data_IF_978827978508
#
_entry.id   IF_978827978508
#
_cell.length_a   1.000
_cell.length_b   1.000
_cell.length_c   1.000
_cell.angle_alpha   90.00
_cell.angle_beta   90.00
_cell.angle_gamma   90.00
#
_symmetry.space_group_name_H-M   'P 1'
#
loop_
_entity.id
_entity.type
_entity.pdbx_description
1 polymer ?
#
# COMPACT_ATOMS: atom_id res chain seq x y z
N UNK A 1 -13.46 12.07 56.34
CA UNK A 1 -11.82 11.73 56.09
C UNK A 1 -11.81 11.57 54.81
N UNK A 2 -10.84 12.43 53.89
CA UNK A 2 -10.99 12.24 52.84
C UNK A 2 -9.18 11.53 52.83
N UNK A 3 -8.44 10.98 52.38
CA UNK A 3 -7.62 10.07 51.78
C UNK A 3 -7.13 10.50 50.45
N UNK A 4 -6.14 11.06 50.27
CA UNK A 4 -5.75 11.33 48.75
C UNK A 4 -4.57 9.96 48.59
N UNK A 5 -4.90 9.59 47.46
CA UNK A 5 -3.50 8.83 47.02
C UNK A 5 -3.23 9.57 45.70
N UNK A 6 -1.76 9.81 45.76
CA UNK A 6 -0.73 10.06 44.64
C UNK A 6 -0.54 9.09 44.26
N UNK A 7 -0.72 9.29 42.64
CA UNK A 7 0.33 8.15 41.37
C UNK A 7 1.47 8.88 41.65
N UNK A 8 2.48 7.72 41.19
CA UNK A 8 3.87 8.15 40.59
C UNK A 8 3.62 7.53 39.41
N UNK A 9 4.67 8.55 38.49
CA UNK A 9 4.80 8.19 36.83
C UNK A 9 6.22 7.88 36.86
N UNK A 10 6.17 6.20 36.74
CA UNK A 10 7.56 5.77 36.36
C UNK A 10 7.51 5.58 34.96
N UNK A 11 8.34 6.34 33.98
CA UNK A 11 8.57 6.48 32.39
C UNK A 11 10.05 5.63 32.38
N UNK A 12 9.30 4.58 31.55
CA UNK A 12 9.77 3.55 31.06
C UNK A 12 10.40 3.96 29.09
N UNK A 13 11.53 3.69 29.45
CA UNK A 13 11.66 4.29 27.94
C UNK A 13 11.75 3.27 26.56
N UNK A 14 10.77 4.02 25.55
CA UNK A 14 10.82 3.35 24.00
C UNK A 14 12.20 3.46 23.56
N UNK A 15 12.70 1.89 23.30
CA UNK A 15 14.14 1.98 22.57
C UNK A 15 13.13 0.98 21.26
N UNK A 16 13.37 1.80 20.07
CA UNK A 16 13.21 2.26 18.70
C UNK A 16 14.15 1.01 18.13
N UNK A 17 14.40 0.01 17.59
CA UNK A 17 15.00 -0.71 16.66
C UNK A 17 14.68 -0.28 15.33
N UNK A 18 15.66 0.55 14.62
CA UNK A 18 15.92 0.43 13.31
C UNK A 18 16.12 -0.31 12.51
N UNK A 19 15.51 -1.58 11.71
CA UNK A 19 16.79 -2.52 11.28
C UNK A 19 17.15 -1.87 9.25
N UNK A 20 18.15 -0.79 9.46
CA UNK A 20 19.02 -1.08 7.97
C UNK A 20 19.26 -2.12 7.33
N UNK A 21 18.57 -2.02 6.28
CA UNK A 21 18.84 -3.22 5.43
C UNK A 21 20.16 -1.93 4.30
N UNK A 22 20.96 -3.12 4.55
CA UNK A 22 22.45 -2.30 3.55
C UNK A 22 22.87 -3.19 2.48
N UNK A 23 22.09 -2.52 1.20
CA UNK A 23 22.51 -3.18 -0.10
C UNK A 23 23.78 -3.15 -0.37
N UNK A 24 24.99 -4.01 -0.20
CA UNK A 24 26.38 -3.95 -1.21
C UNK A 24 26.09 -4.14 -2.39
N UNK A 25 26.72 -2.84 -3.65
CA UNK A 25 27.29 -3.42 -4.53
C UNK A 25 28.27 -3.41 -4.55
N UNK A 26 28.79 -4.41 -5.27
CA UNK A 26 30.36 -5.12 -5.89
C UNK A 26 30.54 -4.73 -6.94
N UNK A 27 31.41 -3.55 -6.23
CA UNK A 27 32.64 -3.47 -7.65
C UNK A 27 34.18 -3.92 -8.27
N UNK A 28 33.64 -4.28 -9.04
CA UNK A 28 34.85 -5.33 -9.92
C UNK A 28 35.90 -4.60 -10.40
N UNK A 29 37.30 -4.53 -9.70
CA UNK A 29 38.66 -3.69 -9.83
C UNK A 29 38.91 -4.81 -11.21
N UNK A 30 39.35 -4.38 -12.22
CA UNK A 30 40.20 -5.26 -13.24
C UNK A 30 41.89 -4.41 -12.61
N UNK A 31 42.21 -5.02 -12.54
CA UNK A 31 43.88 -4.85 -12.19
C UNK A 31 44.69 -5.39 -13.41
N UNK A 32 45.32 -3.97 -14.11
CA UNK A 32 46.71 -4.27 -15.29
C UNK A 32 47.53 -3.59 -15.39
N UNK A 33 48.82 -4.85 -14.89
CA UNK A 33 49.72 -4.10 -14.41
C UNK A 33 50.50 -4.22 -15.98
N UNK A 34 51.16 -3.05 -15.85
CA UNK A 34 52.55 -2.39 -16.97
C UNK A 34 53.87 -1.39 -16.75
N UNK A 35 54.84 -1.66 -15.94
CA UNK A 35 56.08 -1.37 -16.14
C UNK A 35 56.49 0.03 -16.96
N UNK A 36 57.18 0.56 -15.44
CA UNK A 36 57.79 1.79 -15.57
C UNK A 36 59.42 1.87 -16.39
N UNK A 37 59.35 3.17 -16.94
CA UNK A 37 61.24 3.08 -17.85
C UNK A 37 61.31 4.68 -17.27
N UNK A 38 62.38 5.19 -17.16
CA UNK A 38 62.96 6.24 -16.02
C UNK A 38 63.52 7.54 -16.94
N UNK A 39 63.62 8.31 -15.94
CA UNK A 39 63.98 9.70 -16.10
C UNK A 39 64.95 9.94 -17.13
N UNK A 40 65.22 10.92 -17.97
CA UNK A 40 66.59 11.37 -18.28
C UNK A 40 66.17 12.96 -19.00
N UNK A 41 67.00 13.83 -17.97
CA UNK A 41 67.30 15.35 -18.02
C UNK A 41 68.39 15.18 -18.86
N UNK A 42 68.13 16.48 -19.98
CA UNK A 42 69.46 17.32 -20.81
C UNK A 42 68.78 18.64 -20.51
N UNK A 43 69.37 19.50 -19.90
CA UNK A 43 69.33 21.13 -20.53
C UNK A 43 70.81 21.14 -21.21
N UNK A 44 71.13 22.51 -22.11
CA UNK A 44 70.84 23.08 -22.84
C UNK A 44 72.00 23.16 -24.17
N UNK A 45 72.14 23.18 -25.18
CA UNK A 45 73.07 24.09 -25.73
C UNK A 45 72.47 25.34 -26.96
N UNK A 46 73.59 26.27 -26.34
CA UNK A 46 73.71 27.73 -26.95
C UNK A 46 74.32 27.39 -27.99
N UNK A 47 73.42 27.92 -29.57
CA UNK A 47 74.24 28.46 -30.21
C UNK A 47 73.93 29.74 -31.15
N UNK A 48 74.60 30.83 -31.10
CA UNK A 48 75.21 31.83 -31.94
C UNK A 48 74.37 32.22 -33.09
N UNK A 49 74.07 33.76 -32.87
CA UNK A 49 73.98 34.60 -33.94
C UNK A 49 74.77 34.75 -35.14
N UNK A 50 74.12 34.81 -36.19
CA UNK A 50 74.82 35.58 -37.36
C UNK A 50 73.38 36.70 -38.03
N UNK A 51 74.40 37.71 -39.14
CA UNK A 51 73.74 39.16 -39.08
C UNK A 51 72.38 38.50 -40.52
N UNK A 52 71.59 39.24 -40.59
CA UNK A 52 71.23 39.25 -41.48
C UNK A 52 70.89 39.61 -42.93
N UNK A 53 70.84 39.42 -44.11
CA UNK A 53 70.52 40.35 -45.30
C UNK A 53 69.46 41.21 -45.55
N UNK A 54 69.51 42.90 -45.52
CA UNK A 54 68.52 43.38 -46.08
C UNK A 54 67.62 43.50 -47.18
N UNK A 55 66.51 43.33 -47.27
CA UNK A 55 65.51 43.37 -47.92
C UNK A 55 64.69 44.37 -48.30
N UNK A 56 64.31 44.41 -49.66
CA UNK A 56 63.33 45.67 -50.24
C UNK A 56 62.46 45.59 -50.00
N UNK A 57 61.61 47.48 -49.38
CA UNK A 57 60.24 46.93 -49.21
C UNK A 57 59.55 47.10 -50.34
N UNK A 58 58.51 45.84 -50.19
CA UNK A 58 57.38 45.69 -51.03
C UNK A 58 56.23 46.21 -50.03
N UNK A 59 55.13 46.71 -50.51
CA UNK A 59 54.12 47.22 -49.73
C UNK A 59 53.34 45.80 -49.36
N UNK A 60 52.97 46.01 -48.02
CA UNK A 60 52.64 44.69 -47.55
C UNK A 60 50.68 44.64 -48.05
N UNK A 61 50.16 43.78 -48.32
CA UNK A 61 49.08 44.23 -48.80
C UNK A 61 48.06 44.38 -47.70
N UNK A 62 47.21 45.27 -48.07
CA UNK A 62 46.45 45.95 -47.25
C UNK A 62 45.24 44.76 -46.67
N UNK A 63 45.47 44.89 -45.45
CA UNK A 63 44.66 43.85 -44.33
C UNK A 63 42.97 44.08 -45.04
N UNK A 64 42.74 43.37 -45.37
CA UNK A 64 41.05 43.73 -45.78
C UNK A 64 40.37 43.38 -44.27
N UNK A 65 40.12 44.47 -43.86
CA UNK A 65 39.06 44.20 -42.41
C UNK A 65 38.13 43.13 -42.91
N UNK A 66 38.60 42.03 -41.82
CA UNK A 66 37.53 40.92 -41.40
C UNK A 66 36.05 41.77 -41.14
N UNK A 67 34.89 41.40 -41.76
CA UNK A 67 33.91 41.94 -41.27
C UNK A 67 33.42 41.79 -39.74
N UNK A 68 33.72 43.26 -38.85
CA UNK A 68 32.97 43.38 -37.71
C UNK A 68 32.28 42.36 -37.21
N UNK A 69 32.04 41.28 -36.69
CA UNK A 69 30.45 40.90 -36.06
C UNK A 69 29.73 41.68 -35.23
N UNK A 70 28.52 41.26 -35.31
CA UNK A 70 27.61 42.75 -34.96
C UNK A 70 26.37 42.12 -34.29
N UNK A 71 26.15 40.60 -34.62
CA UNK A 71 24.97 39.73 -34.12
C UNK A 71 25.58 38.96 -32.98
N UNK A 72 24.64 38.99 -32.14
CA UNK A 72 24.67 38.49 -30.87
C UNK A 72 24.22 37.13 -30.64
N UNK A 73 24.70 36.39 -29.68
CA UNK A 73 24.40 35.11 -29.76
C UNK A 73 23.08 34.48 -29.42
N UNK A 74 22.35 33.45 -29.70
CA UNK A 74 21.38 33.33 -29.06
C UNK A 74 21.34 31.59 -28.55
N UNK A 75 20.49 31.91 -27.20
CA UNK A 75 20.61 31.11 -26.23
C UNK A 75 19.41 30.09 -26.07
N UNK A 76 19.89 28.89 -25.86
CA UNK A 76 18.16 28.08 -25.18
C UNK A 76 18.19 27.31 -24.25
N UNK A 77 17.07 27.30 -23.21
CA UNK A 77 17.47 26.61 -21.95
C UNK A 77 16.63 25.50 -22.51
N UNK A 78 17.20 24.50 -21.70
CA UNK A 78 17.15 22.88 -22.23
C UNK A 78 16.40 22.61 -20.97
N UNK A 79 15.66 21.31 -20.23
CA UNK A 79 15.50 21.04 -19.22
C UNK A 79 14.27 22.01 -18.50
N UNK A 80 14.48 23.09 -18.75
CA UNK A 80 13.26 23.79 -18.04
C UNK A 80 11.64 23.87 -18.58
N UNK A 81 10.54 23.60 -17.83
CA UNK A 81 9.59 23.23 -18.21
C UNK A 81 8.77 23.90 -17.12
N UNK A 82 6.57 23.57 -17.55
CA UNK A 82 5.73 24.33 -17.21
C UNK A 82 5.62 23.22 -16.10
N UNK A 83 5.87 22.18 -16.11
CA UNK A 83 4.79 21.42 -15.30
C UNK A 83 5.90 21.29 -13.81
N UNK A 84 5.42 20.95 -12.60
CA UNK A 84 6.17 20.52 -11.30
C UNK A 84 6.64 19.23 -11.32
N UNK A 85 7.87 19.76 -10.90
CA UNK A 85 8.86 18.71 -10.58
C UNK A 85 9.37 18.03 -9.05
N UNK A 86 9.37 16.90 -8.49
CA UNK A 86 9.87 16.61 -7.30
C UNK A 86 11.02 15.95 -7.05
N UNK A 87 11.64 16.26 -7.77
CA UNK A 87 13.21 16.16 -7.69
C UNK A 87 13.52 17.59 -8.50
N UNK A 88 14.65 17.37 -8.03
CA UNK A 88 16.18 18.65 -8.74
C UNK A 88 16.13 18.72 -10.36
N UNK A 89 15.81 20.03 -11.00
CA UNK A 89 16.12 20.02 -12.54
C UNK A 89 17.14 20.87 -12.69
N UNK A 90 17.81 19.94 -13.72
CA UNK A 90 19.23 20.48 -14.28
C UNK A 90 18.92 21.01 -15.22
N UNK A 91 18.70 22.53 -15.43
CA UNK A 91 19.02 23.38 -16.81
C UNK A 91 20.44 23.55 -17.78
N UNK A 92 19.74 23.51 -18.84
CA UNK A 92 21.12 23.58 -19.71
C UNK A 92 21.29 24.71 -20.54
N UNK A 93 21.91 25.63 -20.76
CA UNK A 93 22.15 26.54 -22.01
C UNK A 93 22.49 26.07 -22.93
N UNK A 94 22.16 26.53 -24.45
CA UNK A 94 23.09 25.72 -25.35
C UNK A 94 22.41 27.20 -26.29
N UNK A 95 24.17 28.10 -26.54
CA UNK A 95 24.51 29.01 -26.66
C UNK A 95 24.76 28.77 -28.29
N UNK A 96 24.10 29.61 -29.35
CA UNK A 96 25.09 29.59 -31.09
C UNK A 96 25.18 30.82 -31.26
N UNK A 97 26.10 30.68 -32.14
CA UNK A 97 26.65 32.15 -32.54
C UNK A 97 27.11 32.21 -34.38
N UNK A 98 26.80 32.78 -35.37
CA UNK A 98 27.31 32.35 -36.63
C UNK A 98 28.03 33.48 -37.18
N UNK A 99 28.69 34.36 -36.14
CA UNK A 99 29.81 35.25 -36.20
C UNK A 99 31.32 34.73 -35.11
N UNK A 100 31.16 35.65 -34.38
CA UNK A 100 32.25 35.25 -33.63
C UNK A 100 32.67 34.41 -32.86
N UNK A 101 31.87 33.63 -32.55
CA UNK A 101 31.70 32.63 -31.81
C UNK A 101 31.24 32.78 -30.45
N UNK A 102 30.81 31.74 -29.81
CA UNK A 102 29.99 32.31 -28.29
C UNK A 102 31.59 32.64 -27.14
N UNK A 103 31.80 33.67 -26.78
CA UNK A 103 32.52 33.86 -25.71
C UNK A 103 32.16 33.57 -24.06
N UNK A 104 31.08 33.44 -23.29
CA UNK A 104 30.37 33.05 -22.61
C UNK A 104 29.29 32.99 -22.65
N UNK A 105 28.17 32.38 -21.42
CA UNK A 105 26.74 32.03 -21.09
C UNK A 105 26.74 33.09 -19.54
N UNK A 106 25.76 32.92 -19.26
CA UNK A 106 25.46 33.88 -18.05
C UNK A 106 23.65 33.84 -17.80
N UNK A 107 23.98 33.31 -16.38
CA UNK A 107 22.89 33.27 -15.91
C UNK A 107 22.40 33.89 -14.25
N UNK A 108 21.28 33.67 -13.70
CA UNK A 108 20.86 34.15 -13.12
C UNK A 108 19.89 33.04 -12.61
N UNK A 109 19.61 32.58 -11.19
CA UNK A 109 18.67 31.80 -10.51
C UNK A 109 17.36 32.79 -9.39
N UNK A 110 16.69 33.34 -9.89
CA UNK A 110 15.80 33.88 -8.52
C UNK A 110 16.21 35.31 -8.30
N UNK A 111 16.80 36.14 -9.35
CA UNK A 111 17.28 37.40 -9.07
C UNK A 111 18.61 37.41 -8.31
N UNK A 112 19.57 35.52 -8.15
CA UNK A 112 20.37 35.89 -7.36
C UNK A 112 21.51 36.69 -8.27
N UNK A 113 23.00 36.59 -7.54
CA UNK A 113 23.75 37.06 -8.36
C UNK A 113 24.22 36.67 -10.17
N UNK A 114 23.84 36.75 -11.16
CA UNK A 114 25.17 36.64 -12.26
C UNK A 114 26.02 35.64 -12.33
N UNK A 115 25.43 34.15 -12.93
CA UNK A 115 27.26 32.99 -12.82
C UNK A 115 27.45 33.20 -14.53
N UNK A 116 28.26 32.55 -14.55
CA UNK A 116 28.84 32.17 -16.02
C UNK A 116 28.74 30.19 -15.86
N UNK A 117 28.32 30.03 -16.74
CA UNK A 117 28.13 28.93 -17.10
C UNK A 117 27.26 28.17 -17.98
N UNK A 118 26.74 27.11 -18.30
CA UNK A 118 26.52 26.16 -19.12
C UNK A 118 24.94 25.51 -18.59
N UNK A 119 25.41 25.50 -17.46
CA UNK A 119 24.09 24.20 -16.41
C UNK A 119 23.73 25.29 -15.34
N UNK A 120 22.75 24.82 -14.83
CA UNK A 120 22.48 24.84 -13.50
C UNK A 120 21.55 24.07 -12.94
N UNK A 121 21.14 23.72 -11.80
CA UNK A 121 20.92 22.68 -10.95
C UNK A 121 19.88 24.22 -10.02
N UNK A 122 18.33 23.43 -10.06
CA UNK A 122 17.05 23.92 -8.88
C UNK A 122 17.40 22.83 -8.22
N UNK A 123 17.41 22.59 -6.97
CA UNK A 123 17.40 21.69 -6.07
C UNK A 123 15.94 21.32 -5.37
N UNK A 124 16.14 20.13 -5.24
CA UNK A 124 14.57 19.97 -4.49
C UNK A 124 14.62 19.01 -3.29
N UNK A 125 15.47 19.74 -2.38
CA UNK A 125 15.13 19.19 -1.16
C UNK A 125 14.24 18.42 -0.22
N UNK A 126 14.19 17.56 0.75
CA UNK A 126 13.12 16.51 1.45
C UNK A 126 12.96 17.63 2.56
N UNK A 127 13.77 18.96 2.68
CA UNK A 127 13.38 19.58 3.65
C UNK A 127 11.86 20.32 2.91
N UNK A 128 11.45 20.43 1.84
CA UNK A 128 10.49 21.66 1.11
C UNK A 128 10.96 23.10 1.44
N UNK A 129 11.99 23.33 1.24
CA UNK A 129 12.83 24.57 1.51
C UNK A 129 12.78 25.21 0.35
N UNK A 130 12.65 24.64 -0.93
CA UNK A 130 13.00 24.79 -2.34
C UNK A 130 11.98 24.67 -3.01
N UNK A 131 10.45 24.46 -2.50
CA UNK A 131 9.25 24.39 -3.23
C UNK A 131 8.70 25.67 -3.53
N UNK A 132 8.27 25.88 -5.53
CA UNK A 132 8.04 26.78 -5.64
C UNK A 132 8.26 27.44 -6.98
N UNK A 133 7.92 28.17 -7.45
CA UNK A 133 8.23 28.59 -8.92
C UNK A 133 9.74 29.65 -8.71
N UNK A 134 10.40 28.97 -9.42
CA UNK A 134 11.82 29.32 -9.68
C UNK A 134 12.62 30.37 -11.14
N UNK A 135 12.38 31.16 -11.08
CA UNK A 135 12.59 32.09 -12.26
C UNK A 135 14.55 32.27 -12.65
N UNK A 136 14.83 31.39 -13.85
CA UNK A 136 15.66 31.20 -14.55
C UNK A 136 15.98 32.95 -15.58
N UNK A 137 17.27 33.88 -15.13
CA UNK A 137 17.05 34.72 -16.49
C UNK A 137 18.88 34.93 -16.84
N UNK A 138 18.79 34.37 -18.63
CA UNK A 138 20.11 34.19 -19.03
C UNK A 138 19.92 34.56 -20.50
N UNK A 139 21.80 34.70 -20.53
CA UNK A 139 21.81 35.54 -21.79
C UNK A 139 23.24 34.80 -22.41
N UNK A 140 23.88 34.87 -23.36
CA UNK A 140 25.25 34.79 -23.92
C UNK A 140 25.87 35.63 -24.22
N UNK A 141 26.78 36.16 -24.61
CA UNK A 141 27.89 37.06 -25.27
C UNK A 141 29.05 36.62 -26.10
N UNK A 142 29.16 37.34 -27.20
CA UNK A 142 30.12 36.74 -28.53
C UNK A 142 31.87 37.11 -28.33
N UNK A 143 32.97 36.59 -29.39
CA UNK A 143 33.89 37.23 -29.05
C UNK A 143 34.48 38.91 -29.25
N UNK A 144 33.29 38.73 -30.03
CA UNK A 144 32.97 40.67 -30.75
C UNK A 144 32.53 40.78 -29.81
N UNK A 145 32.06 40.66 -28.07
CA UNK A 145 31.24 41.25 -27.18
C UNK A 145 29.57 41.57 -27.37
N UNK A 146 28.88 41.49 -28.46
CA UNK A 146 27.47 41.74 -29.10
C UNK A 146 27.06 40.76 -27.83
N UNK A 147 25.81 41.22 -26.87
CA UNK A 147 25.36 40.73 -25.69
C UNK A 147 24.01 40.26 -26.68
N UNK A 148 23.71 39.08 -26.31
CA UNK A 148 22.09 38.55 -26.33
C UNK A 148 21.63 39.52 -25.23
N UNK A 149 19.94 39.21 -25.72
CA UNK A 149 18.73 40.45 -24.71
C UNK A 149 18.29 38.90 -23.90
N UNK A 150 17.99 39.70 -22.60
CA UNK A 150 17.74 38.49 -21.22
C UNK A 150 16.79 38.02 -22.25
N UNK A 151 17.01 36.56 -21.66
CA UNK A 151 16.08 35.42 -21.70
C UNK A 151 15.59 34.91 -20.64
N UNK A 152 14.39 34.36 -20.51
CA UNK A 152 13.66 33.55 -19.44
C UNK A 152 12.90 32.11 -19.25
N UNK A 153 13.09 31.58 -17.96
CA UNK A 153 12.59 30.11 -17.64
C UNK A 153 12.36 29.93 -16.72
N UNK A 154 11.46 29.40 -16.59
CA UNK A 154 10.78 28.78 -15.32
C UNK A 154 11.36 27.14 -14.90
N UNK A 155 11.03 26.95 -13.81
CA UNK A 155 10.96 25.60 -13.33
C UNK A 155 10.24 25.72 -12.20
N UNK A 156 9.35 24.30 -11.40
CA UNK A 156 8.33 24.46 -10.48
C UNK A 156 8.80 23.36 -9.59
N UNK A 157 9.24 23.34 -8.39
CA UNK A 157 9.77 22.57 -7.71
C UNK A 157 8.07 22.02 -6.60
N UNK A 158 7.73 20.84 -6.53
CA UNK A 158 7.09 20.54 -5.64
C UNK A 158 7.38 19.23 -5.08
N UNK A 159 8.49 18.89 -3.73
CA UNK A 159 8.36 18.14 -3.44
C UNK A 159 7.07 17.16 -2.00
N UNK A 160 6.73 18.22 -1.78
CA UNK A 160 5.48 17.73 -0.55
C UNK A 160 4.31 16.98 -1.13
N UNK A 161 3.91 16.16 -0.68
CA UNK A 161 2.49 15.08 -1.32
C UNK A 161 1.63 16.45 -0.49
N UNK A 162 0.33 15.76 -1.80
CA UNK A 162 -1.00 16.65 -0.89
C UNK A 162 -1.20 15.55 0.06
N UNK A 163 -2.56 16.70 1.33
CA UNK A 163 -3.32 16.34 2.03
C UNK A 163 -4.09 16.22 2.34
N UNK A 164 -4.61 14.91 2.92
CA UNK A 164 -6.34 14.48 2.62
C UNK A 164 -6.93 14.55 3.99
N UNK A 165 -7.79 15.29 4.37
CA UNK A 165 -8.68 15.09 5.39
C UNK A 165 -10.17 15.11 5.65
N UNK A 166 -10.53 13.88 5.80
CA UNK A 166 -11.86 13.15 5.62
C UNK A 166 -12.87 14.08 6.39
N UNK A 167 -13.85 14.41 5.60
CA UNK A 167 -15.16 15.10 6.37
C UNK A 167 -16.25 13.85 6.77
N UNK A 168 -16.70 12.73 5.90
CA UNK A 168 -17.54 12.28 6.29
C UNK A 168 -17.65 10.98 5.44
N UNK A 169 -18.05 9.81 5.71
CA UNK A 169 -18.73 8.56 4.67
C UNK A 169 -20.47 8.50 4.92
N UNK A 170 -20.79 8.54 4.19
CA UNK A 170 -22.43 8.09 4.41
C UNK A 170 -22.97 7.72 3.14
N UNK A 171 -23.57 7.18 3.46
CA UNK A 171 -24.13 6.12 4.89
C UNK A 171 -22.90 5.15 5.04
N UNK A 172 -22.71 4.81 6.27
CA UNK A 172 -21.50 4.18 6.78
C UNK A 172 -21.85 2.74 7.24
N UNK A 173 -22.97 2.53 7.31
CA UNK A 173 -23.83 1.16 7.45
C UNK A 173 -24.83 1.05 6.13
N UNK A 174 -24.48 -0.11 5.19
CA UNK A 174 -25.73 -0.25 4.17
C UNK A 174 -26.26 -1.81 4.54
N UNK A 175 -27.72 -1.31 4.60
CA UNK A 175 -28.59 -2.44 4.76
C UNK A 175 -29.22 -2.82 3.30
N UNK A 176 -29.42 -2.37 2.10
CA UNK A 176 -29.69 -2.43 1.16
C UNK A 176 -28.14 -1.86 -0.11
N UNK A 177 -28.06 -2.60 -1.72
CA UNK A 177 -27.18 -2.08 -2.38
C UNK A 177 -27.54 -0.46 -2.82
N UNK A 178 -26.74 0.31 -2.48
CA UNK A 178 -26.95 2.08 -2.37
C UNK A 178 -25.57 2.70 -2.21
N UNK A 179 -25.34 3.89 -2.90
CA UNK A 179 -23.99 4.61 -3.24
C UNK A 179 -24.01 5.15 -1.77
N UNK A 180 -22.22 5.14 -1.47
CA UNK A 180 -21.99 5.67 -0.26
C UNK A 180 -20.92 6.90 -0.84
N UNK A 181 -21.62 8.21 -0.34
CA UNK A 181 -20.90 9.54 -0.30
C UNK A 181 -19.68 8.95 0.38
N UNK A 182 -18.64 9.68 -0.34
CA UNK A 182 -16.84 9.72 0.60
C UNK A 182 -16.88 11.41 0.39
N UNK A 183 -17.00 12.23 1.66
CA UNK A 183 -16.65 13.32 1.61
C UNK A 183 -15.19 13.78 2.50
N UNK A 184 -14.20 14.54 1.48
CA UNK A 184 -12.90 14.50 2.43
C UNK A 184 -12.30 16.21 1.79
N UNK A 185 -11.26 16.94 2.65
CA UNK A 185 -10.83 18.11 1.66
C UNK A 185 -9.48 17.69 1.51
N UNK A 186 -8.90 18.39 0.37
CA UNK A 186 -7.70 17.98 -0.09
C UNK A 186 -7.00 19.37 0.12
N UNK A 187 -5.76 19.78 0.55
CA UNK A 187 -5.23 20.62 0.54
C UNK A 187 -3.81 20.55 -0.18
N UNK A 188 -3.07 21.10 -1.31
CA UNK A 188 -1.65 20.77 -1.69
C UNK A 188 -0.91 22.04 -2.10
N UNK A 189 0.21 22.27 -1.96
CA UNK A 189 0.79 23.65 -2.03
C UNK A 189 1.33 24.13 -3.26
N UNK A 190 1.33 23.55 -4.27
CA UNK A 190 1.64 24.29 -5.32
C UNK A 190 0.24 24.65 -5.90
N UNK A 191 -1.00 24.31 -5.13
CA UNK A 191 -2.38 24.68 -5.72
C UNK A 191 -2.93 23.60 -7.20
N UNK A 192 -2.36 23.07 -7.67
CA UNK A 192 -2.29 21.88 -8.83
C UNK A 192 -3.28 20.83 -8.80
N UNK A 193 -4.27 20.88 -9.92
CA UNK A 193 -5.25 18.96 -9.79
C UNK A 193 -4.62 18.30 -9.09
N UNK A 194 -4.86 17.23 -8.24
CA UNK A 194 -4.82 16.44 -7.06
C UNK A 194 -5.41 15.52 -7.95
N UNK A 195 -4.75 14.09 -8.33
CA UNK A 195 -5.33 12.56 -8.98
C UNK A 195 -5.81 11.70 -7.56
N UNK A 196 -7.52 11.94 -7.68
CA UNK A 196 -7.34 10.53 -6.56
C UNK A 196 -8.62 10.14 -6.81
N UNK A 197 -7.06 8.37 -6.03
CA UNK A 197 -7.95 7.12 -6.19
C UNK A 197 -8.50 6.53 -5.00
N UNK A 198 -9.45 6.07 -4.94
CA UNK A 198 -10.49 5.18 -3.77
C UNK A 198 -10.50 3.77 -4.13
N UNK A 199 -9.83 2.78 -3.11
CA UNK A 199 -9.87 1.63 -3.18
C UNK A 199 -10.84 0.80 -1.70
N UNK A 200 -11.51 0.08 -2.21
CA UNK A 200 -12.27 -0.78 -1.09
C UNK A 200 -11.74 -2.44 -0.92
N UNK A 201 -11.14 -2.42 0.21
CA UNK A 201 -10.50 -3.58 1.02
C UNK A 201 -11.63 -4.53 1.98
N UNK A 202 -11.95 -5.37 1.16
CA UNK A 202 -12.60 -6.44 2.40
C UNK A 202 -11.60 -6.15 4.25
N UNK A 203 -12.58 -6.82 5.10
CA UNK A 203 -11.91 -7.20 6.02
C UNK A 203 -10.98 -8.26 6.29
N UNK A 204 -10.64 -9.09 4.77
CA UNK A 204 -9.16 -10.10 4.91
C UNK A 204 -8.69 -9.58 3.92
N UNK A 205 -8.17 -8.43 3.58
CA UNK A 205 -7.10 -7.22 3.01
C UNK A 205 -7.05 -7.59 1.34
N UNK A 206 -8.04 -8.16 1.00
CA UNK A 206 -9.02 -8.01 -0.72
C UNK A 206 -9.26 -7.19 -1.08
N UNK A 207 -9.04 -6.50 -2.50
CA UNK A 207 -9.41 -5.21 -3.42
C UNK A 207 -10.74 -5.97 -3.67
N UNK A 208 -11.75 -5.51 -3.19
CA UNK A 208 -13.16 -5.59 -3.57
C UNK A 208 -13.41 -4.66 -5.06
N UNK A 209 -12.79 -3.26 -4.60
CA UNK A 209 -12.91 -2.41 -5.94
C UNK A 209 -11.98 -1.38 -5.69
N UNK A 210 -11.40 -0.69 -6.90
CA UNK A 210 -10.45 0.47 -7.43
C UNK A 210 -11.15 1.20 -8.23
N UNK A 211 -11.71 2.61 -8.14
CA UNK A 211 -11.87 3.51 -9.20
C UNK A 211 -10.72 4.93 -8.75
N UNK A 212 -10.93 5.39 -9.80
CA UNK A 212 -10.12 6.80 -9.60
C UNK A 212 -9.17 7.14 -11.02
N UNK A 213 -8.38 8.34 -10.71
CA UNK A 213 -7.69 8.74 -11.45
C UNK A 213 -8.41 10.54 -11.97
N UNK A 214 -9.36 10.76 -11.48
CA UNK A 214 -10.14 12.05 -11.86
C UNK A 214 -9.05 13.03 -10.98
N UNK A 215 -8.79 13.64 -11.36
CA UNK A 215 -8.16 15.81 -11.28
C UNK A 215 -9.08 16.18 -10.34
N UNK A 216 -8.78 16.30 -9.18
CA UNK A 216 -9.75 17.37 -8.38
C UNK A 216 -9.05 18.42 -7.75
N UNK A 217 -9.03 19.71 -7.95
CA UNK A 217 -8.94 20.49 -7.65
C UNK A 217 -8.41 20.56 -6.10
N UNK A 218 -8.12 21.36 -4.97
CA UNK A 218 -7.43 21.35 -3.85
C UNK A 218 -8.37 22.00 -3.26
N UNK A 219 -9.35 21.69 -2.14
CA UNK A 219 -10.84 21.98 -1.74
C UNK A 219 -11.36 21.04 -0.91
N UNK A 220 -12.79 21.02 -0.98
CA UNK A 220 -13.84 19.91 -0.35
C UNK A 220 -14.29 19.09 -1.22
N UNK A 221 -13.98 17.78 -1.26
CA UNK A 221 -14.77 17.07 -2.60
C UNK A 221 -15.78 16.04 -1.99
N UNK A 222 -16.77 15.55 -2.75
CA UNK A 222 -17.47 14.50 -2.51
C UNK A 222 -17.02 13.59 -3.91
N UNK A 223 -17.19 12.04 -3.44
CA UNK A 223 -17.46 11.07 -4.70
C UNK A 223 -18.17 10.43 -4.02
N UNK A 224 -18.55 9.45 -4.87
CA UNK A 224 -19.65 8.55 -5.34
C UNK A 224 -19.20 7.09 -4.97
N UNK A 225 -18.83 6.47 -4.60
CA UNK A 225 -18.75 4.72 -4.27
C UNK A 225 -19.74 3.81 -4.69
N UNK A 226 -19.72 2.90 -5.85
CA UNK A 226 -20.84 2.27 -6.07
C UNK A 226 -20.44 0.96 -5.09
N UNK A 227 -20.85 0.01 -4.26
CA UNK A 227 -20.70 -0.91 -3.43
C UNK A 227 -20.61 -1.91 -4.17
N UNK A 228 -20.08 -2.35 -5.62
CA UNK A 228 -20.40 -3.60 -6.21
C UNK A 228 -18.70 -3.59 -6.42
N UNK A 229 -18.15 -5.03 -7.36
CA UNK A 229 -17.39 -5.24 -7.62
C UNK A 229 -17.13 -5.04 -9.01
N UNK A 230 -16.04 -5.13 -10.05
CA UNK A 230 -15.84 -4.62 -11.14
C UNK A 230 -16.68 -5.64 -12.41
N UNK A 231 -16.97 -6.22 -12.01
CA UNK A 231 -18.02 -7.34 -12.49
C UNK A 231 -19.71 -6.96 -12.29
N UNK A 232 -19.74 -5.48 -11.62
CA UNK A 232 -21.18 -4.96 -11.51
C UNK A 232 -21.67 -5.61 -10.21
N UNK A 233 -21.58 -6.97 -9.95
CA UNK A 233 -21.81 -7.62 -8.38
C UNK A 233 -22.07 -6.99 -7.52
N UNK A 234 -23.19 -6.53 -6.68
CA UNK A 234 -22.95 -6.14 -5.36
C UNK A 234 -21.77 -7.00 -4.20
N UNK A 235 -21.05 -5.67 -3.92
CA UNK A 235 -20.27 -6.51 -2.62
C UNK A 235 -20.58 -7.63 -1.81
N UNK A 236 -20.40 -8.14 -1.70
CA UNK A 236 -20.70 -9.53 -0.46
C UNK A 236 -20.91 -8.75 1.24
N UNK A 237 -21.90 -9.25 1.58
CA UNK A 237 -21.64 -8.49 3.26
C UNK A 237 -20.27 -8.64 4.03
N UNK A 238 -20.27 -7.68 4.72
CA UNK A 238 -19.23 -7.77 5.74
C UNK A 238 -18.35 -6.04 5.88
N UNK A 239 -16.82 -6.23 6.12
CA UNK A 239 -16.93 -4.55 6.61
C UNK A 239 -15.90 -4.28 4.98
N UNK A 240 -16.00 -3.07 4.52
CA UNK A 240 -15.21 -2.84 3.53
C UNK A 240 -14.21 -1.23 4.25
N UNK A 241 -12.92 -1.64 4.50
CA UNK A 241 -11.67 -0.38 4.43
C UNK A 241 -11.74 0.33 3.20
N UNK A 242 -12.12 2.03 2.99
CA UNK A 242 -12.15 2.75 2.08
C UNK A 242 -10.84 3.38 2.67
N UNK A 243 -9.78 3.09 1.05
CA UNK A 243 -8.34 4.01 1.38
C UNK A 243 -8.61 5.09 0.35
N UNK A 244 -7.74 6.23 0.44
CA UNK A 244 -7.71 7.09 -0.77
C UNK A 244 -6.43 7.02 -1.13
N UNK A 245 -5.90 6.94 -2.40
CA UNK A 245 -4.29 7.44 -2.91
C UNK A 245 -4.52 8.82 -3.34
N UNK A 246 -3.77 9.72 -3.41
CA UNK A 246 -3.68 11.35 -4.08
C UNK A 246 -1.89 11.13 -4.86
N UNK A 247 -2.35 11.39 -5.84
CA UNK A 247 -0.88 11.50 -6.30
C UNK A 247 -1.45 13.17 -7.18
N UNK A 248 -0.59 14.35 -6.79
CA UNK A 248 -0.27 15.72 -7.57
C UNK A 248 0.18 15.76 -8.67
N UNK A 249 0.54 17.00 -9.44
CA UNK A 249 0.98 16.89 -10.54
C UNK A 249 2.57 16.35 -10.95
N UNK A 250 3.48 16.70 -9.90
CA UNK A 250 4.89 16.64 -9.71
C UNK A 250 5.22 15.21 -8.97
N UNK A 251 4.01 14.36 -9.11
CA UNK A 251 4.33 12.91 -8.46
C UNK A 251 4.47 12.46 -7.44
N UNK A 252 4.09 13.47 -6.31
CA UNK A 252 4.02 13.15 -4.76
C UNK A 252 2.54 12.61 -4.82
N UNK A 253 3.07 11.43 -3.56
CA UNK A 253 1.83 11.12 -3.32
C UNK A 253 1.37 10.06 -1.77
N UNK A 254 0.27 10.94 -1.72
CA UNK A 254 -0.15 10.89 0.12
C UNK A 254 -1.38 9.67 -0.49
N UNK A 255 -1.42 9.14 1.21
CA UNK A 255 -2.57 7.95 1.48
C UNK A 255 -3.46 8.61 2.43
N UNK A 256 -4.65 8.19 2.17
CA UNK A 256 -5.39 8.59 3.48
C UNK A 256 -5.61 7.71 4.95
N UNK A 257 -6.27 7.88 6.21
CA UNK A 257 -6.25 7.43 6.95
C UNK A 257 -7.66 6.39 6.19
N UNK A 258 -7.49 5.28 6.55
CA UNK A 258 -8.64 4.38 5.79
C UNK A 258 -10.20 4.54 6.62
N UNK A 259 -11.42 4.71 6.47
CA UNK A 259 -12.55 4.57 6.57
C UNK A 259 -13.49 3.36 6.74
N UNK A 260 -14.11 3.30 7.21
CA UNK A 260 -14.88 1.36 7.28
C UNK A 260 -16.20 1.88 7.03
N UNK A 261 -16.88 1.55 5.91
CA UNK A 261 -18.38 0.90 5.69
C UNK A 261 -18.41 -0.66 5.82
N UNK A 262 -19.56 -0.71 6.51
CA UNK A 262 -20.10 -1.76 6.68
C UNK A 262 -21.43 -2.11 6.10
N UNK A 263 -21.41 -3.35 5.56
CA UNK A 263 -22.64 -3.84 4.39
C UNK A 263 -23.08 -5.06 4.93
N UNK A 264 -24.44 -4.58 5.80
CA UNK A 264 -25.33 -6.07 6.08
C UNK A 264 -26.49 -6.29 4.98
N UNK A 265 -26.25 -5.49 4.35
CA UNK A 265 -27.42 -5.71 3.46
C UNK A 265 -28.12 -7.71 3.14
N UNK A 266 -29.33 -7.48 3.35
CA UNK A 266 -30.09 -8.40 2.88
C UNK A 266 -29.23 -9.14 1.58
N UNK A 267 -29.41 -10.57 2.13
CA UNK A 267 -29.05 -11.85 0.67
C UNK A 267 -29.78 -12.86 0.89
N UNK A 268 -29.85 -13.49 -0.08
CA UNK A 268 -29.64 -14.63 -0.14
C UNK A 268 -28.90 -15.73 0.59
N UNK A 269 -28.92 -16.48 1.79
CA UNK A 269 -28.54 -16.95 2.04
C UNK A 269 -28.25 -18.75 1.35
N UNK A 270 -26.95 -19.03 1.10
CA UNK A 270 -26.48 -20.26 0.56
C UNK A 270 -26.01 -21.74 1.76
N UNK A 271 -26.27 -22.88 1.86
CA UNK A 271 -25.79 -23.77 3.09
C UNK A 271 -24.57 -24.74 2.00
N UNK A 272 -23.17 -24.60 2.53
CA UNK A 272 -22.23 -24.69 2.22
C UNK A 272 -21.53 -26.05 3.14
N UNK A 273 -21.43 -27.02 2.73
CA UNK A 273 -20.80 -28.40 3.24
C UNK A 273 -19.18 -28.45 2.78
N UNK A 274 -18.55 -28.19 1.18
CA UNK A 274 -17.96 -27.79 0.25
C UNK A 274 -17.73 -27.00 -0.62
N UNK A 275 -16.63 -26.49 -0.68
CA UNK A 275 -16.43 -25.54 -1.48
C UNK A 275 -15.49 -26.19 -3.12
N UNK A 276 -16.17 -26.93 -3.74
CA UNK A 276 -15.84 -27.44 -5.36
C UNK A 276 -14.68 -26.40 -5.99
N UNK A 277 -13.59 -26.76 -7.02
CA UNK A 277 -12.76 -25.53 -7.79
C UNK A 277 -12.14 -25.25 -6.64
N UNK A 278 -11.77 -25.40 -5.24
CA UNK A 278 -10.78 -24.30 -4.58
C UNK A 278 -9.00 -25.36 -4.42
N UNK A 279 -9.48 -26.36 -5.35
CA UNK A 279 -7.84 -26.85 -5.62
C UNK A 279 -7.77 -28.11 -3.98
N UNK A 280 -6.78 -27.91 -3.73
CA UNK A 280 -5.90 -28.80 -2.84
C UNK A 280 -5.66 -27.76 -1.93
N UNK A 281 -6.88 -27.46 -1.40
CA UNK A 281 -7.28 -26.32 -0.35
C UNK A 281 -7.87 -27.27 0.64
N UNK A 282 -7.70 -26.68 2.09
CA UNK A 282 -9.08 -27.51 3.09
C UNK A 282 -9.14 -26.53 4.32
N UNK A 283 -10.24 -25.88 4.56
CA UNK A 283 -10.87 -24.90 5.91
C UNK A 283 -10.96 -25.52 6.84
N UNK A 284 -10.22 -25.29 7.92
CA UNK A 284 -10.09 -25.86 8.91
C UNK A 284 -10.99 -24.68 9.75
N UNK A 285 -12.12 -25.39 10.49
CA UNK A 285 -12.71 -24.34 11.38
C UNK A 285 -12.92 -24.82 12.55
N UNK A 286 -13.13 -24.01 13.69
CA UNK A 286 -12.97 -24.04 14.97
C UNK A 286 -14.50 -23.58 15.56
N UNK A 287 -15.14 -23.98 16.57
CA UNK A 287 -16.50 -24.04 16.99
C UNK A 287 -16.30 -23.90 18.63
N UNK A 288 -17.42 -23.26 19.40
CA UNK A 288 -17.90 -23.05 20.51
C UNK A 288 -17.32 -22.18 21.40
N UNK A 289 -16.77 -22.95 22.36
CA UNK A 289 -15.78 -22.13 23.73
C UNK A 289 -14.66 -22.92 24.20
N UNK A 290 -13.72 -22.05 24.83
CA UNK A 290 -12.42 -22.81 25.29
C UNK A 290 -11.14 -22.03 25.06
N UNK A 291 -11.49 -20.77 25.82
CA UNK A 291 -9.67 -20.10 25.96
C UNK A 291 -8.28 -20.26 25.88
N UNK A 292 -8.27 -21.64 26.95
CA UNK A 292 -7.38 -21.92 26.97
C UNK A 292 -6.27 -22.63 25.29
N UNK A 293 -7.70 -23.63 24.61
CA UNK A 293 -7.59 -24.09 23.48
C UNK A 293 -7.71 -23.29 22.51
N UNK A 294 -8.00 -22.34 22.43
CA UNK A 294 -8.10 -20.88 21.34
C UNK A 294 -6.76 -20.61 21.29
N UNK A 295 -6.00 -20.19 22.40
CA UNK A 295 -5.05 -19.74 22.15
C UNK A 295 -3.96 -20.91 21.69
N UNK A 296 -3.73 -22.08 22.28
CA UNK A 296 -2.77 -23.03 22.09
C UNK A 296 -3.01 -23.22 20.57
N UNK A 297 -4.32 -23.66 19.71
CA UNK A 297 -4.69 -23.34 18.05
C UNK A 297 -4.13 -22.35 17.68
N UNK A 298 -4.08 -20.85 17.74
CA UNK A 298 -3.25 -20.08 17.40
C UNK A 298 -2.20 -19.98 17.31
N UNK A 299 -1.81 -20.79 18.59
CA UNK A 299 -0.26 -20.57 18.67
C UNK A 299 0.61 -21.72 17.33
N UNK A 300 -0.28 -22.71 17.33
CA UNK A 300 0.31 -24.17 16.26
C UNK A 300 -0.16 -23.17 14.79
N UNK A 301 -1.40 -22.50 14.46
CA UNK A 301 -1.59 -21.94 13.05
C UNK A 301 -0.41 -21.19 12.83
N UNK A 302 -0.35 -20.24 13.77
CA UNK A 302 0.63 -19.58 13.57
C UNK A 302 2.07 -19.90 13.01
N UNK A 303 2.96 -21.12 13.83
CA UNK A 303 3.78 -22.01 13.90
C UNK A 303 3.90 -22.49 12.36
N UNK A 304 2.77 -23.13 11.75
CA UNK A 304 2.74 -23.74 10.47
C UNK A 304 2.16 -22.24 9.79
N UNK A 305 2.03 -21.18 9.54
CA UNK A 305 1.76 -20.35 8.96
C UNK A 305 0.05 -20.68 8.20
N UNK A 306 -0.36 -21.28 8.95
CA UNK A 306 -1.62 -21.87 8.38
C UNK A 306 -2.96 -20.70 8.93
N UNK A 307 -3.93 -20.52 8.30
CA UNK A 307 -4.95 -19.65 8.40
C UNK A 307 -6.26 -21.08 8.78
N UNK A 308 -6.50 -20.56 9.33
CA UNK A 308 -8.41 -20.94 9.82
C UNK A 308 -9.63 -19.91 9.48
N UNK A 309 -10.84 -20.59 10.18
CA UNK A 309 -11.90 -20.09 10.80
C UNK A 309 -12.77 -19.97 12.01
N UNK A 310 -12.71 -19.27 12.94
CA UNK A 310 -13.67 -19.01 13.77
C UNK A 310 -14.55 -19.20 14.42
N UNK A 311 -15.53 -19.79 14.63
CA UNK A 311 -16.67 -19.88 15.10
C UNK A 311 -16.97 -19.96 16.77
N UNK A 312 -16.34 -19.18 17.61
CA UNK A 312 -16.77 -19.00 19.09
C UNK A 312 -18.12 -18.40 19.21
N UNK A 313 -18.38 -19.21 19.97
CA UNK A 313 -19.84 -18.64 20.56
C UNK A 313 -19.86 -17.32 21.25
N UNK A 314 -20.42 -16.37 20.99
CA UNK A 314 -20.50 -14.98 21.58
C UNK A 314 -20.31 -14.57 22.80
N UNK A 315 -20.35 -15.28 23.68
CA UNK A 315 -19.98 -14.70 25.17
C UNK A 315 -18.25 -15.46 25.44
N UNK A 316 -18.08 -16.77 24.73
CA UNK A 316 -16.18 -16.99 24.44
C UNK A 316 -15.70 -15.68 23.95
N UNK A 317 -15.82 -14.86 22.70
CA UNK A 317 -15.61 -13.37 22.69
C UNK A 317 -15.72 -12.91 23.05
N UNK A 318 -16.97 -12.11 24.11
CA UNK A 318 -16.51 -11.25 25.03
C UNK A 318 -15.72 -12.05 26.39
N UNK A 319 -15.95 -12.62 26.66
CA UNK A 319 -15.08 -13.38 27.83
C UNK A 319 -13.60 -13.23 27.29
N UNK A 320 -12.92 -12.91 25.97
CA UNK A 320 -11.64 -13.26 25.58
C UNK A 320 -11.52 -12.23 24.83
N UNK A 321 -11.26 -11.30 24.79
CA UNK A 321 -11.38 -10.14 23.86
C UNK A 321 -9.80 -9.71 23.40
N UNK A 322 -8.38 -10.25 24.04
CA UNK A 322 -7.54 -10.19 23.39
C UNK A 322 -7.43 -11.52 22.61
N UNK A 323 -7.80 -12.67 22.42
CA UNK A 323 -8.07 -14.17 21.56
C UNK A 323 -8.47 -13.01 20.39
N UNK A 324 -9.99 -13.12 20.59
CA UNK A 324 -10.85 -11.80 19.64
C UNK A 324 -9.86 -11.08 18.79
N UNK A 325 -8.66 -10.61 18.89
CA UNK A 325 -7.90 -9.48 18.57
C UNK A 325 -7.07 -10.26 17.76
N UNK A 326 -6.60 -11.09 18.43
CA UNK A 326 -4.66 -12.35 17.92
C UNK A 326 -5.63 -12.90 16.83
N UNK A 327 -6.79 -12.97 16.71
CA UNK A 327 -7.70 -14.04 15.78
C UNK A 327 -7.63 -13.46 14.52
N UNK A 328 -7.86 -12.21 14.48
CA UNK A 328 -8.21 -11.45 13.14
C UNK A 328 -7.01 -10.85 12.76
N UNK A 329 -5.90 -10.34 14.04
CA UNK A 329 -4.29 -9.75 13.61
C UNK A 329 -3.54 -10.92 13.10
N UNK A 330 -3.53 -11.67 13.30
CA UNK A 330 -2.72 -13.11 12.77
C UNK A 330 -3.75 -13.57 11.37
N UNK A 331 -5.07 -12.74 10.85
CA UNK A 331 -5.39 -13.44 9.23
C UNK A 331 -6.15 -14.59 9.03
N UNK A 332 -7.02 -14.75 10.81
CA UNK A 332 -8.08 -15.57 10.53
C UNK A 332 -9.17 -15.36 10.33
N UNK A 333 -9.97 -15.63 9.32
CA UNK A 333 -11.49 -15.63 9.47
C UNK A 333 -12.62 -16.06 10.34
N UNK A 334 -13.42 -15.15 10.69
CA UNK A 334 -14.69 -14.73 11.80
C UNK A 334 -15.86 -15.51 11.48
N UNK A 335 -16.38 -16.46 11.97
CA UNK A 335 -18.14 -16.61 11.67
C UNK A 335 -19.17 -16.13 13.53
N UNK A 336 -20.09 -16.64 12.94
CA UNK A 336 -21.31 -16.51 14.08
C UNK A 336 -21.36 -17.67 14.17
N UNK A 337 -21.24 -17.96 15.33
CA UNK A 337 -22.11 -19.80 16.06
C UNK A 337 -23.29 -19.22 17.11
N UNK A 338 -23.54 -18.11 16.86
CA UNK A 338 -24.79 -17.76 18.29
C UNK A 338 -23.95 -17.47 19.13
N UNK A 339 -25.15 -17.04 20.26
CA UNK A 339 -24.92 -16.45 21.68
C UNK A 339 -24.94 -17.62 22.76
N UNK A 340 -26.13 -18.33 22.48
CA UNK A 340 -26.44 -19.34 23.49
C UNK A 340 -26.29 -20.55 22.95
N UNK A 341 -25.91 -21.12 21.97
CA UNK A 341 -25.90 -22.15 21.68
C UNK A 341 -27.23 -22.76 21.31
N UNK A 342 -28.12 -22.33 21.27
CA UNK A 342 -29.71 -22.92 21.34
C UNK A 342 -29.82 -23.61 19.31
N UNK A 343 -30.68 -25.06 19.16
CA UNK A 343 -30.97 -24.97 17.69
C UNK A 343 -31.80 -23.80 17.05
N UNK A 344 -31.49 -23.26 16.15
CA UNK A 344 -31.34 -21.77 15.52
C UNK A 344 -33.00 -22.49 14.31
N UNK A 345 -33.15 -23.67 14.28
CA UNK A 345 -34.60 -24.06 14.06
C UNK A 345 -35.83 -24.35 14.53
N UNK A 346 -35.67 -24.09 16.40
CA UNK A 346 -37.02 -23.47 16.59
C UNK A 346 -37.15 -22.25 17.16
N UNK A 347 -36.14 -21.28 16.81
CA UNK A 347 -35.99 -19.47 17.29
C UNK A 347 -37.18 -19.21 16.08
N UNK A 348 -37.89 -18.22 16.15
CA UNK A 348 -38.45 -16.98 15.38
C UNK A 348 -37.12 -16.42 14.47
N UNK A 349 -37.40 -15.80 13.36
CA UNK A 349 -36.77 -14.84 12.64
C UNK A 349 -35.92 -14.07 13.52
N UNK A 350 -37.03 -13.34 14.70
CA UNK A 350 -36.01 -12.12 15.46
C UNK A 350 -35.33 -13.28 16.17
N UNK A 351 -36.12 -14.06 17.05
CA UNK A 351 -34.86 -14.88 17.86
C UNK A 351 -33.53 -15.17 17.33
N UNK A 352 -33.30 -15.31 15.67
CA UNK A 352 -32.04 -15.71 15.29
C UNK A 352 -31.40 -14.66 14.62
N UNK A 353 -32.10 -13.29 14.72
CA UNK A 353 -31.47 -11.74 14.38
C UNK A 353 -30.40 -11.99 15.73
N UNK A 354 -31.10 -11.49 16.90
CA UNK A 354 -30.75 -11.59 18.19
C UNK A 354 -29.49 -12.79 18.73
N UNK A 355 -29.68 -14.08 18.14
CA UNK A 355 -28.57 -14.22 18.48
C UNK A 355 -27.39 -13.97 17.62
N UNK A 356 -27.76 -14.29 16.35
CA UNK A 356 -26.15 -13.47 15.22
C UNK A 356 -25.82 -12.02 15.95
N UNK A 357 -26.51 -11.12 16.24
CA UNK A 357 -25.84 -9.79 16.10
C UNK A 357 -25.64 -9.65 17.74
N UNK A 358 -26.06 -10.56 18.37
CA UNK A 358 -25.29 -10.72 20.07
C UNK A 358 -23.88 -11.00 20.17
N UNK A 359 -23.84 -12.26 19.17
CA UNK A 359 -22.32 -12.67 18.69
C UNK A 359 -21.64 -11.81 18.08
N UNK A 360 -21.97 -11.02 16.95
CA UNK A 360 -21.40 -9.91 16.60
C UNK A 360 -21.17 -9.14 17.30
N UNK A 361 -21.34 -8.06 17.90
CA UNK A 361 -20.98 -7.40 18.86
C UNK A 361 -19.57 -7.18 19.72
N UNK A 362 -19.13 -8.51 20.43
CA UNK A 362 -18.19 -8.58 21.31
C UNK A 362 -16.30 -8.50 20.22
N UNK A 363 -17.01 -9.18 18.67
CA UNK A 363 -16.17 -9.05 17.63
C UNK A 363 -15.52 -7.47 17.36
N UNK A 364 -16.63 -7.02 16.94
CA UNK A 364 -17.10 -5.50 16.81
C UNK A 364 -15.95 -4.81 18.09
N UNK A 365 -16.43 -4.98 19.22
CA UNK A 365 -16.13 -3.88 19.78
C UNK A 365 -14.36 -4.37 20.42
N UNK A 366 -13.80 -5.48 20.39
CA UNK A 366 -12.92 -6.09 20.95
C UNK A 366 -11.51 -5.57 19.69
N UNK A 367 -12.06 -5.81 18.36
CA UNK A 367 -10.97 -5.82 17.02
C UNK A 367 -11.30 -5.20 15.57
N UNK A 368 -12.55 -4.31 15.70
CA UNK A 368 -13.58 -4.20 15.00
C UNK A 368 -13.45 -4.80 13.61
N UNK A 369 -13.83 -6.30 13.64
CA UNK A 369 -14.06 -6.87 12.64
C UNK A 369 -15.66 -7.36 12.87
N UNK A 370 -16.10 -8.19 11.59
CA UNK A 370 -17.60 -8.52 12.05
C UNK A 370 -17.82 -10.03 11.11
N UNK A 371 -18.28 -11.11 11.95
CA UNK A 371 -18.79 -12.39 11.55
C UNK A 371 -19.55 -12.71 10.40
N UNK A 372 -19.72 -11.48 9.53
CA UNK A 372 -20.25 -11.43 8.48
C UNK A 372 -19.38 -11.64 7.45
N UNK A 373 -19.76 -12.74 6.04
CA UNK A 373 -20.78 -13.13 5.38
C UNK A 373 -21.12 -14.39 6.24
N UNK A 374 -20.46 -15.15 6.99
CA UNK A 374 -19.97 -16.45 7.98
C UNK A 374 -20.93 -16.73 8.93
N UNK A 375 -22.25 -17.73 8.92
CA UNK A 375 -22.62 -18.32 10.31
C UNK A 375 -22.44 -19.83 10.10
N UNK A 376 -22.43 -20.31 11.13
CA UNK A 376 -22.94 -21.87 11.55
C UNK A 376 -23.53 -22.16 12.68
N UNK A 377 -24.73 -22.45 12.22
CA UNK A 377 -26.00 -23.16 13.01
C UNK A 377 -25.07 -23.96 14.41
N UNK A 378 -25.45 -23.53 15.39
CA UNK A 378 -25.08 -24.66 16.65
C UNK A 378 -26.12 -26.07 15.93
N UNK A 379 -25.19 -27.26 16.18
CA UNK A 379 -25.56 -28.52 16.01
C UNK A 379 -25.31 -28.50 14.38
N UNK A 380 -25.10 -27.77 14.04
CA UNK A 380 -25.66 -28.19 11.97
C UNK A 380 -27.20 -27.85 11.56
N UNK A 381 -27.86 -27.67 13.24
CA UNK A 381 -29.32 -27.48 12.28
C UNK A 381 -29.98 -26.18 11.89
N UNK A 382 -30.50 -26.42 10.68
CA UNK A 382 -30.81 -25.53 10.25
C UNK A 382 -32.16 -26.26 8.88
N UNK A 383 -33.23 -25.51 8.67
CA UNK A 383 -33.99 -25.69 7.73
C UNK A 383 -34.53 -23.91 6.96
N UNK A 384 -35.05 -23.86 6.14
CA UNK A 384 -35.22 -22.88 4.66
C UNK A 384 -35.93 -21.99 5.61
N UNK A 385 -36.57 -22.16 6.64
CA UNK A 385 -36.57 -20.06 7.52
C UNK A 385 -35.46 -20.04 8.41
N UNK A 386 -34.54 -21.16 8.77
CA UNK A 386 -33.09 -20.53 9.35
C UNK A 386 -32.40 -20.03 8.22
N UNK A 387 -32.18 -20.38 7.24
CA UNK A 387 -31.33 -20.08 5.96
C UNK A 387 -31.63 -18.84 5.68
N UNK A 388 -33.24 -18.75 5.49
CA UNK A 388 -33.65 -17.01 5.11
C UNK A 388 -33.46 -15.89 6.47
N UNK A 389 -33.73 -16.30 7.16
CA UNK A 389 -33.23 -15.73 8.59
C UNK A 389 -32.04 -15.42 8.57
N UNK A 390 -31.13 -15.94 8.25
CA UNK A 390 -29.26 -15.72 8.34
C UNK A 390 -29.21 -14.48 7.30
N UNK A 391 -29.51 -14.74 5.60
CA UNK A 391 -29.50 -14.07 4.78
C UNK A 391 -30.05 -12.80 5.08
N UNK A 392 -31.34 -13.02 6.07
CA UNK A 392 -31.89 -11.13 5.89
C UNK A 392 -31.04 -10.05 6.66
N UNK A 393 -30.35 -10.69 7.47
CA UNK A 393 -29.37 -10.46 8.35
C UNK A 393 -27.62 -10.30 7.66
N UNK A 394 -27.34 -10.64 6.24
CA UNK A 394 -26.17 -10.17 5.82
C UNK A 394 -25.38 -11.84 6.13
N UNK A 395 -25.63 -12.61 6.47
CA UNK A 395 -24.97 -13.74 6.72
C UNK A 395 -25.18 -14.33 5.59
N UNK A 396 -25.04 -14.17 4.12
CA UNK A 396 -25.49 -14.80 3.05
C UNK A 396 -24.61 -16.30 3.23
N UNK A 397 -24.02 -16.67 3.80
CA UNK A 397 -22.71 -18.20 3.94
C UNK A 397 -23.60 -19.19 5.46
N UNK A 398 -23.68 -19.99 4.94
CA UNK A 398 -24.43 -21.14 6.29
C UNK A 398 -23.37 -22.14 5.85
N UNK A 399 -22.40 -22.02 6.96
CA UNK A 399 -21.46 -23.10 6.93
C UNK A 399 -21.44 -24.41 7.80
N UNK A 400 -21.64 -25.43 6.72
CA UNK A 400 -21.50 -26.72 8.02
C UNK A 400 -20.60 -27.23 7.42
N UNK A 401 -20.02 -28.70 7.20
CA UNK A 401 -18.74 -29.55 6.46
C UNK A 401 -19.15 -30.96 6.35
N UNK A 402 -18.23 -31.13 4.86
CA UNK A 402 -18.14 -32.23 4.38
C UNK A 402 -17.09 -33.17 5.63
N UNK A 403 -16.41 -33.05 6.22
CA UNK A 403 -15.78 -33.95 7.52
C UNK A 403 -15.39 -33.39 9.03
N UNK A 404 -16.30 -34.37 9.68
CA UNK A 404 -16.28 -34.79 11.12
C UNK A 404 -15.54 -35.29 11.88
N UNK A 405 -14.36 -34.65 12.69
CA UNK A 405 -13.41 -36.01 13.39
C UNK A 405 -14.09 -36.78 14.52
N UNK A 406 -15.50 -35.77 15.52
CA UNK A 406 -16.15 -36.32 15.78
C UNK A 406 -15.20 -35.59 17.07
N UNK A 407 -14.43 -34.88 17.38
CA UNK A 407 -13.77 -34.20 18.41
C UNK A 407 -14.77 -33.86 19.54
N UNK A 408 -14.78 -33.48 19.23
CA UNK A 408 -16.41 -33.46 20.35
C UNK A 408 -16.83 -34.06 21.45
N UNK A 409 -16.58 -35.58 21.02
CA UNK A 409 -16.58 -36.65 21.75
C UNK A 409 -15.06 -37.12 22.63
N UNK A 410 -14.22 -36.29 22.20
CA UNK A 410 -12.64 -36.45 22.78
C UNK A 410 -12.54 -37.82 22.47
N UNK A 411 -12.03 -38.43 21.55
CA UNK A 411 -11.97 -39.86 21.21
C UNK A 411 -9.75 -40.09 21.03
N UNK A 412 -9.39 -38.98 21.13
CA UNK A 412 -7.70 -38.67 21.68
C UNK A 412 -7.54 -38.09 20.64
N UNK A 413 -6.10 -36.89 20.63
CA UNK A 413 -5.98 -36.16 19.54
C UNK A 413 -5.46 -37.27 18.24
N UNK A 414 -4.88 -38.61 18.44
CA UNK A 414 -4.44 -39.37 17.24
C UNK A 414 -5.47 -39.73 16.17
N UNK A 415 -6.64 -40.02 17.08
CA UNK A 415 -7.80 -40.32 16.16
C UNK A 415 -8.47 -39.50 15.52
N UNK A 416 -8.80 -38.06 16.14
CA UNK A 416 -8.84 -36.89 15.31
C UNK A 416 -8.21 -36.35 14.45
N UNK A 417 -6.64 -36.51 14.51
CA UNK A 417 -6.07 -36.60 13.02
C UNK A 417 -6.22 -37.47 12.42
N UNK A 418 -6.36 -38.62 12.37
CA UNK A 418 -6.55 -39.91 11.49
C UNK A 418 -8.01 -39.71 10.68
N UNK A 419 -9.10 -39.64 11.28
CA UNK A 419 -10.15 -39.20 10.93
C UNK A 419 -10.34 -37.78 9.73
N UNK A 420 -9.74 -36.88 10.38
CA UNK A 420 -9.25 -35.63 8.92
C UNK A 420 -8.64 -35.81 7.68
N UNK A 421 -7.41 -36.81 8.39
CA UNK A 421 -6.92 -36.68 7.34
C UNK A 421 -7.17 -37.93 6.19
N UNK A 422 -7.81 -39.00 6.79
CA UNK A 422 -8.86 -39.87 5.85
C UNK A 422 -9.63 -39.44 5.04
N UNK A 423 -10.59 -38.45 5.67
CA UNK A 423 -12.07 -38.08 4.69
C UNK A 423 -11.55 -36.49 4.06
N UNK A 424 -10.65 -35.78 4.05
CA UNK A 424 -10.52 -34.50 3.69
C UNK A 424 -10.14 -34.97 2.24
N UNK A 425 -10.63 -33.93 1.42
CA UNK A 425 -10.88 -33.67 -0.25
C UNK A 425 -10.62 -32.28 -0.67
N UNK A 426 -10.53 -31.87 -2.17
CA UNK A 426 -10.47 -30.82 -2.72
C UNK A 426 -11.59 -29.85 -1.92
N UNK A 427 -11.57 -28.89 -1.49
CA UNK A 427 -12.33 -27.93 -0.99
C UNK A 427 -13.14 -28.24 0.61
N UNK A 428 -12.32 -29.26 1.16
CA UNK A 428 -13.13 -29.69 2.34
C UNK A 428 -13.39 -28.47 3.55
N UNK A 429 -14.42 -28.24 3.66
CA UNK A 429 -14.61 -28.02 4.69
C UNK A 429 -14.62 -28.70 6.46
N UNK A 430 -13.99 -28.84 7.32
CA UNK A 430 -13.61 -29.89 8.78
C UNK A 430 -13.93 -28.82 9.89
N UNK A 431 -15.37 -29.51 10.45
CA UNK A 431 -15.40 -28.91 11.82
C UNK A 431 -14.66 -29.57 13.10
N UNK A 432 -14.57 -28.61 13.73
CA UNK A 432 -13.71 -28.89 14.96
C UNK A 432 -14.03 -28.37 15.94
N UNK A 433 -13.31 -28.60 17.46
CA UNK A 433 -14.24 -27.39 18.41
C UNK A 433 -12.83 -26.97 19.03
N UNK A 434 -13.39 -26.07 20.10
CA UNK A 434 -12.00 -25.11 20.89
C UNK A 434 -11.87 -25.99 22.29
N UNK A 435 -11.16 -26.92 21.80
CA UNK A 435 -10.53 -28.48 23.12
C UNK A 435 -9.58 -28.94 22.81
N UNK A 436 -8.88 -29.16 24.51
CA UNK A 436 -7.65 -29.52 24.43
C UNK A 436 -7.06 -30.30 23.35
N UNK A 437 -8.20 -31.73 23.28
CA UNK A 437 -7.57 -32.58 22.40
C UNK A 437 -7.27 -31.75 20.50
N UNK A 438 -8.26 -31.38 20.14
CA UNK A 438 -8.00 -30.91 19.47
C UNK A 438 -6.57 -30.24 19.13
N UNK A 439 -6.63 -28.81 19.88
CA UNK A 439 -4.96 -28.21 19.96
C UNK A 439 -4.21 -29.32 19.97
N UNK A 440 -4.47 -30.36 20.85
CA UNK A 440 -3.30 -31.71 20.46
C UNK A 440 -2.95 -32.04 18.99
N UNK A 441 -4.28 -32.07 18.45
CA UNK A 441 -4.07 -32.82 16.94
C UNK A 441 -3.79 -32.00 16.26
N UNK A 442 -4.01 -30.74 16.13
CA UNK A 442 -3.40 -29.83 14.82
C UNK A 442 -2.25 -29.95 14.31
N UNK A 443 -0.97 -30.53 14.95
CA UNK A 443 0.13 -30.45 14.54
C UNK A 443 0.13 -31.63 13.33
N UNK A 444 -0.61 -32.64 13.72
CA UNK A 444 -0.47 -33.84 13.13
C UNK A 444 -1.67 -33.84 11.87
N UNK A 445 -2.82 -32.75 12.24
CA UNK A 445 -3.18 -32.85 11.26
C UNK A 445 -2.78 -31.48 9.99
N UNK A 446 -1.63 -30.76 10.37
CA UNK A 446 -1.76 -29.35 9.19
C UNK A 446 -0.29 -30.66 8.82
N UNK A 447 1.01 -31.12 9.42
CA UNK A 447 1.57 -31.66 8.82
C UNK A 447 1.21 -32.97 7.83
N UNK A 448 0.24 -33.44 8.01
CA UNK A 448 -0.42 -34.28 7.43
C UNK A 448 -1.20 -33.82 5.97
N UNK A 449 -1.45 -32.98 6.21
CA UNK A 449 -2.25 -32.00 4.83
C UNK A 449 -1.04 -31.50 3.95
N UNK A 450 -0.10 -30.84 4.48
CA UNK A 450 0.87 -30.31 3.81
C UNK A 450 1.77 -31.93 3.07
N UNK A 451 2.17 -32.90 3.95
CA UNK A 451 2.27 -34.05 3.40
C UNK A 451 1.39 -34.71 2.00
N UNK A 452 0.22 -34.28 1.61
CA UNK A 452 -0.65 -34.93 1.09
C UNK A 452 -0.86 -33.45 -0.03
N UNK A 453 0.13 -32.44 -0.12
CA UNK A 453 0.02 -30.99 -1.42
C UNK A 453 -1.30 -30.71 -0.87
N UNK A 454 -2.12 -31.01 0.24
CA UNK A 454 -3.02 -29.79 0.60
C UNK A 454 -2.54 -28.18 1.53
N UNK A 455 -3.73 -27.53 1.38
CA UNK A 455 -3.14 -25.92 2.29
C UNK A 455 -4.35 -25.91 3.05
N UNK A 456 -4.00 -25.90 4.12
CA UNK A 456 -5.06 -25.42 5.35
C UNK A 456 -5.02 -23.85 5.64
N UNK A 457 -6.28 -23.22 4.67
CA UNK A 457 -6.79 -22.12 4.68
C UNK A 457 -8.06 -21.76 5.37
N UNK A 458 -8.15 -19.84 5.48
CA UNK A 458 -9.34 -19.62 5.99
C UNK A 458 -10.72 -19.90 4.73
N UNK A 459 -11.92 -19.77 5.28
CA UNK A 459 -12.55 -19.63 4.49
C UNK A 459 -12.88 -18.78 3.68
N UNK A 460 -12.86 -17.56 3.82
CA UNK A 460 -12.73 -16.60 2.33
C UNK A 460 -11.90 -17.45 1.43
N UNK A 461 -9.99 -17.59 2.00
CA UNK A 461 -8.90 -17.93 0.76
C UNK A 461 -9.57 -19.17 0.08
N UNK A 462 -10.54 -20.18 0.86
CA UNK A 462 -11.06 -21.01 0.58
C UNK A 462 -11.94 -20.80 -0.94
N UNK A 463 -13.25 -20.04 -0.68
CA UNK A 463 -14.50 -19.48 -1.55
C UNK A 463 -13.59 -18.68 -2.69
N UNK A 464 -12.33 -18.21 -2.27
CA UNK A 464 -11.80 -17.63 -3.33
C UNK A 464 -11.14 -17.99 -4.55
N UNK A 465 -10.25 -18.92 -3.99
CA UNK A 465 -9.47 -19.80 -4.88
C UNK A 465 -10.47 -20.85 -5.57
N UNK A 466 -12.11 -21.09 -5.18
CA UNK A 466 -12.82 -21.33 -6.23
C UNK A 466 -13.86 -20.24 -7.14
N UNK A 467 -13.61 -19.07 -7.09
CA UNK A 467 -14.01 -18.00 -8.09
C UNK A 467 -14.73 -17.02 -7.56
N UNK A 468 -15.53 -17.68 -5.76
CA UNK A 468 -16.33 -16.94 -5.05
C UNK A 468 -15.63 -15.96 -4.56
N UNK A 469 -16.59 -14.79 -4.61
CA UNK A 469 -16.19 -13.32 -4.18
C UNK A 469 -17.50 -12.97 -3.15
#
# INVERSE_FOLDING_TARGET
MRRRFRANHVLLPVVLVAAAVVIMFAATLVSGVGRGVALASAEPESQKVQPAPTVSNSPSPSASATPTDTVAPRTIARGADENWHRLAVTVTFLATDEGSGVASTQFTLDDGPWQTGTEVVVPAPRSHANDGVHTLAYRSVDYAGNYESEQYARVRIDTKPPSVKWLGVSPSVLHKVQSVRLSFRISDASGSPVKVQWQAVDQYGYIANTRGGYARTPGSVSISLSPRYKNGKPFTPGLYRINLRLVDEAGNVANSKTRIVRNYRSTQARVWRRVSGAGRRVALTFDDSGAAAWRSILNTLKRYRAHATFFPLGPAVAASPDLARRTVAEGHAIGSHGWTHRLMTYESSGGIATELWRSAAPWWSSSRATPVPYVRPPYGGYNSATVAACGAQGFERVILWDVDPQDWASPGASVIAARVLSHVKPGSIVVLHLRSQTAAALPAILRGLEARGYKAVSLPELFRAAGYR
#
